data_IF_832783359846
#
_entry.id   IF_832783359846
#
_cell.length_a   1.000
_cell.length_b   1.000
_cell.length_c   1.000
_cell.angle_alpha   90.00
_cell.angle_beta   90.00
_cell.angle_gamma   90.00
#
_symmetry.space_group_name_H-M   'P 1'
#
loop_
_entity.id
_entity.type
_entity.pdbx_description
1 polymer ?
#
# COMPACT_ATOMS: atom_id res chain seq x y z
N UNK A 1 17.86 24.96 -24.87
CA UNK A 1 16.75 25.60 -23.97
C UNK A 1 15.23 25.09 -23.37
N UNK A 2 15.48 24.82 -22.89
CA UNK A 2 14.29 23.63 -21.92
C UNK A 2 12.78 23.94 -22.16
N UNK A 3 11.91 23.79 -22.70
CA UNK A 3 10.87 24.37 -22.78
C UNK A 3 10.14 24.02 -21.71
N UNK A 4 9.84 24.99 -21.32
CA UNK A 4 9.05 25.56 -19.63
C UNK A 4 7.52 25.98 -20.15
N UNK A 5 7.13 25.76 -21.50
CA UNK A 5 5.95 25.89 -22.06
C UNK A 5 4.82 24.39 -21.34
N UNK A 6 3.76 25.63 -20.91
CA UNK A 6 2.60 24.71 -19.85
C UNK A 6 3.16 24.32 -18.58
N UNK A 7 4.58 24.68 -17.94
CA UNK A 7 4.75 23.86 -16.72
C UNK A 7 3.79 25.00 -15.68
N UNK A 8 3.73 24.59 -14.69
CA UNK A 8 3.38 25.48 -13.59
C UNK A 8 4.24 25.30 -12.28
N UNK A 9 4.01 26.55 -11.66
CA UNK A 9 5.01 26.75 -10.36
C UNK A 9 3.90 25.61 -9.52
N UNK A 10 4.89 24.86 -8.47
CA UNK A 10 4.44 24.16 -7.71
C UNK A 10 3.57 24.95 -5.96
N UNK A 11 4.69 25.97 -6.01
CA UNK A 11 3.46 27.04 -4.86
C UNK A 11 2.41 27.19 -4.61
N UNK A 12 2.62 27.90 -6.55
CA UNK A 12 1.10 28.96 -6.68
C UNK A 12 0.53 28.21 -7.86
N UNK A 13 0.71 28.07 -8.47
CA UNK A 13 0.54 27.23 -10.14
C UNK A 13 0.52 28.57 -11.16
N UNK A 14 1.04 29.31 -11.07
CA UNK A 14 1.26 30.29 -12.10
C UNK A 14 2.22 29.90 -13.01
N UNK A 15 2.19 29.89 -14.03
CA UNK A 15 3.12 29.54 -15.08
C UNK A 15 4.61 29.84 -14.53
N UNK A 16 5.32 28.60 -15.28
CA UNK A 16 6.42 28.31 -14.81
C UNK A 16 7.65 29.63 -15.45
N UNK A 17 8.76 29.86 -14.73
CA UNK A 17 9.91 30.34 -15.54
C UNK A 17 11.30 29.87 -14.68
N UNK A 18 11.43 29.10 -13.71
CA UNK A 18 12.26 28.54 -13.44
C UNK A 18 12.31 27.59 -12.86
N UNK A 19 13.19 26.77 -12.99
CA UNK A 19 13.42 25.05 -12.66
C UNK A 19 14.55 24.63 -11.46
N UNK A 20 14.27 23.75 -10.45
CA UNK A 20 15.26 23.35 -9.73
C UNK A 20 16.59 23.28 -9.92
N UNK A 21 17.67 24.43 -10.07
CA UNK A 21 19.00 23.79 -10.13
C UNK A 21 19.51 22.30 -9.93
N UNK A 22 19.16 22.12 -8.40
CA UNK A 22 19.40 20.61 -7.56
C UNK A 22 19.04 19.34 -8.63
N UNK A 23 17.49 19.60 -8.81
CA UNK A 23 16.58 18.43 -9.91
C UNK A 23 17.51 18.10 -11.04
N UNK A 24 17.89 19.24 -11.46
CA UNK A 24 18.47 19.26 -12.61
C UNK A 24 19.79 18.59 -12.86
N UNK A 25 20.97 18.67 -11.76
CA UNK A 25 21.92 18.71 -11.38
C UNK A 25 21.96 16.38 -10.89
N UNK A 26 20.78 16.33 -10.30
CA UNK A 26 20.58 15.26 -9.34
C UNK A 26 19.67 14.48 -9.93
N UNK A 27 19.40 14.71 -11.63
CA UNK A 27 18.46 13.85 -12.40
C UNK A 27 17.54 13.75 -12.19
N UNK A 28 16.77 13.77 -10.84
CA UNK A 28 15.48 14.19 -10.34
C UNK A 28 14.52 14.37 -10.92
N UNK A 29 13.37 14.12 -10.87
CA UNK A 29 11.82 15.05 -11.24
C UNK A 29 11.51 16.35 -11.17
N UNK A 30 11.49 17.15 -12.26
CA UNK A 30 11.81 18.79 -12.62
C UNK A 30 10.74 19.38 -11.66
N UNK A 31 11.47 20.03 -10.29
CA UNK A 31 10.54 20.96 -10.13
C UNK A 31 10.44 22.26 -10.75
N UNK A 32 9.21 23.19 -11.03
CA UNK A 32 9.29 24.39 -11.58
C UNK A 32 8.33 25.53 -10.83
N UNK A 33 9.07 26.96 -10.60
CA UNK A 33 8.72 28.13 -10.22
C UNK A 33 8.37 28.86 -10.70
N UNK A 34 7.45 30.35 -10.70
CA UNK A 34 7.02 31.08 -11.45
C UNK A 34 8.48 31.72 -10.99
N UNK A 35 9.38 32.05 -9.89
CA UNK A 35 10.19 33.10 -9.94
C UNK A 35 10.32 32.82 -8.28
N UNK A 36 11.98 33.75 -7.92
CA UNK A 36 12.52 33.68 -7.15
C UNK A 36 11.83 33.38 -5.80
N UNK A 37 10.74 34.20 -5.42
CA UNK A 37 10.15 34.65 -4.15
C UNK A 37 9.32 33.13 -3.75
N UNK A 38 8.79 32.50 -5.07
CA UNK A 38 7.94 31.13 -4.90
C UNK A 38 9.23 30.18 -4.90
N UNK A 39 10.39 30.15 -5.05
CA UNK A 39 11.85 29.18 -5.15
C UNK A 39 11.94 29.56 -3.38
N UNK A 40 12.07 30.04 -2.93
CA UNK A 40 13.02 30.68 -1.37
C UNK A 40 11.69 30.26 -0.15
N UNK A 41 10.29 30.50 -0.72
CA UNK A 41 9.57 29.99 0.55
C UNK A 41 8.83 28.61 0.43
N UNK A 42 9.01 27.83 -0.93
CA UNK A 42 8.80 26.20 -1.15
C UNK A 42 10.15 25.84 -1.05
N UNK A 43 11.46 26.03 -0.56
CA UNK A 43 12.54 25.64 -0.81
C UNK A 43 12.27 25.14 0.51
N UNK A 44 12.31 25.29 2.09
CA UNK A 44 12.49 24.43 3.16
C UNK A 44 11.53 23.04 3.20
N UNK A 45 10.66 22.77 2.06
CA UNK A 45 9.73 21.65 1.90
C UNK A 45 10.36 20.95 1.07
N UNK A 46 10.53 21.78 -0.21
CA UNK A 46 11.20 20.88 -1.31
C UNK A 46 12.81 20.59 -1.26
N UNK A 47 13.71 21.16 -0.50
CA UNK A 47 15.40 20.79 -0.21
C UNK A 47 15.22 18.87 -0.23
N UNK A 48 13.95 18.96 0.61
CA UNK A 48 13.91 17.20 0.83
C UNK A 48 13.69 16.27 -0.48
N UNK A 49 13.08 17.29 -1.32
CA UNK A 49 13.25 15.97 -2.95
C UNK A 49 14.35 15.62 -3.05
N UNK A 50 15.50 16.62 -2.52
CA UNK A 50 16.59 16.26 -3.12
C UNK A 50 17.76 15.67 -1.94
N UNK A 51 17.09 14.25 -1.13
CA UNK A 51 17.54 13.51 -0.64
C UNK A 51 18.46 12.49 -1.61
N UNK A 52 19.43 11.89 -0.86
CA UNK A 52 20.61 11.17 -0.96
C UNK A 52 20.13 9.98 -2.70
N UNK A 53 20.46 9.83 -3.67
CA UNK A 53 19.49 8.82 -4.27
C UNK A 53 20.12 7.46 -3.49
N UNK A 54 21.19 7.39 -3.30
CA UNK A 54 21.59 6.54 -2.55
C UNK A 54 21.08 6.54 -1.10
N UNK A 55 21.17 7.38 -0.18
CA UNK A 55 20.69 6.81 0.63
C UNK A 55 19.34 6.46 0.97
N UNK A 56 19.03 5.90 2.55
CA UNK A 56 17.72 5.57 2.83
C UNK A 56 16.12 5.45 1.98
N UNK A 57 15.58 5.04 1.52
CA UNK A 57 14.70 5.64 0.85
C UNK A 57 13.20 5.90 1.42
N UNK A 58 13.15 7.52 1.46
CA UNK A 58 12.47 8.39 2.67
C UNK A 58 11.07 8.87 1.54
N UNK A 59 10.09 8.14 1.78
CA UNK A 59 9.16 8.73 0.46
C UNK A 59 8.40 10.64 1.08
N UNK A 60 8.70 10.39 2.78
CA UNK A 60 7.77 11.14 3.17
C UNK A 60 8.84 12.13 4.37
N UNK A 61 9.46 12.71 3.60
CA UNK A 61 11.22 13.55 4.41
C UNK A 61 10.65 14.44 5.21
N UNK A 62 9.58 15.21 5.27
CA UNK A 62 8.88 16.27 6.17
C UNK A 62 7.56 15.48 7.41
N UNK A 63 8.20 14.09 7.38
CA UNK A 63 7.25 13.32 9.00
C UNK A 63 8.58 12.84 9.75
N UNK A 64 8.25 12.80 10.68
CA UNK A 64 9.07 12.70 11.85
C UNK A 64 8.63 11.08 12.46
N UNK A 65 9.23 10.31 12.27
CA UNK A 65 9.16 8.72 12.59
C UNK A 65 9.25 8.55 13.84
N UNK A 66 8.49 7.50 14.66
CA UNK A 66 8.26 7.51 15.95
C UNK A 66 9.32 6.94 16.58
N UNK A 67 9.48 5.60 15.95
CA UNK A 67 10.79 4.62 16.12
C UNK A 67 12.19 4.81 15.08
N UNK A 68 12.51 3.18 15.10
CA UNK A 68 13.76 3.07 14.15
C UNK A 68 12.90 2.57 13.28
N UNK A 69 11.90 1.88 12.46
CA UNK A 69 11.79 1.56 11.16
C UNK A 69 11.32 2.53 10.44
N UNK A 70 11.56 2.50 9.07
CA UNK A 70 11.71 2.86 8.15
C UNK A 70 11.13 2.11 6.78
N UNK A 71 10.13 2.84 5.96
CA UNK A 71 9.32 2.23 4.70
C UNK A 71 10.72 1.55 3.79
N UNK A 72 10.56 0.44 3.05
CA UNK A 72 11.20 0.55 1.96
C UNK A 72 10.41 0.72 0.91
N UNK A 73 11.20 0.20 -0.56
CA UNK A 73 10.49 0.36 -1.89
C UNK A 73 9.41 -0.52 -1.68
N UNK A 74 7.88 0.01 -2.39
CA UNK A 74 7.39 -0.73 -2.46
C UNK A 74 6.96 -1.24 -4.25
N UNK A 75 7.38 -2.74 -4.67
CA UNK A 75 7.02 -3.24 -5.77
C UNK A 75 5.36 -2.67 -6.61
N UNK A 76 5.20 -2.79 -7.68
CA UNK A 76 4.04 -2.52 -8.43
C UNK A 76 3.08 -3.56 -8.06
N UNK A 77 1.45 -3.27 -8.15
CA UNK A 77 0.22 -4.02 -7.61
C UNK A 77 0.43 -5.76 -8.48
N UNK A 78 -0.10 -6.72 -7.59
CA UNK A 78 0.07 -8.26 -8.72
C UNK A 78 -0.80 -8.01 -9.10
N UNK A 79 -0.73 -9.04 -10.36
CA UNK A 79 -2.03 -9.03 -10.94
C UNK A 79 -3.25 -10.17 -10.26
N UNK A 80 -4.35 -10.38 -10.64
CA UNK A 80 -5.13 -11.18 -10.11
C UNK A 80 -6.05 -12.13 -11.48
N UNK A 81 -5.78 -12.57 -11.98
CA UNK A 81 -6.58 -13.61 -12.79
C UNK A 81 -7.93 -13.42 -13.38
N UNK A 82 -8.58 -13.44 -14.28
CA UNK A 82 -9.91 -13.13 -14.71
C UNK A 82 -11.07 -13.95 -14.33
N UNK A 83 -10.63 -15.17 -14.02
CA UNK A 83 -11.93 -16.03 -13.47
C UNK A 83 -12.09 -15.93 -11.88
N UNK A 84 -10.76 -15.64 -10.93
CA UNK A 84 -11.49 -14.75 -9.73
C UNK A 84 -12.89 -14.52 -9.48
N UNK A 85 -13.56 -14.36 -8.91
CA UNK A 85 -14.57 -13.06 -8.55
C UNK A 85 -13.82 -12.09 -7.88
N UNK A 86 -14.63 -11.06 -8.09
CA UNK A 86 -13.70 -9.53 -7.60
C UNK A 86 -15.04 -8.96 -6.30
N UNK A 87 -14.07 -8.04 -5.39
CA UNK A 87 -15.23 -7.59 -4.83
C UNK A 87 -15.72 -6.02 -5.53
N UNK A 88 -16.47 -5.28 -5.30
CA UNK A 88 -17.21 -4.40 -5.75
C UNK A 88 -16.14 -2.80 -5.93
N UNK A 89 -15.14 -3.27 -4.42
CA UNK A 89 -14.06 -2.02 -4.84
C UNK A 89 -12.88 -2.27 -5.50
N UNK A 90 -13.21 -3.39 -6.12
CA UNK A 90 -11.46 -3.96 -6.94
C UNK A 90 -11.15 -3.31 -8.07
N UNK A 91 -12.18 -2.60 -8.74
CA UNK A 91 -12.82 -1.94 -9.97
C UNK A 91 -13.19 -0.83 -9.63
N UNK A 92 -13.19 -0.29 -8.69
CA UNK A 92 -13.66 1.13 -8.32
C UNK A 92 -12.32 2.10 -8.37
N UNK A 93 -12.40 2.96 -8.87
CA UNK A 93 -11.28 3.93 -9.22
C UNK A 93 -10.76 4.76 -7.89
N UNK A 94 -11.38 4.18 -7.08
CA UNK A 94 -10.84 4.60 -5.60
C UNK A 94 -11.12 3.90 -4.66
N UNK A 95 -10.68 2.36 -5.19
CA UNK A 95 -11.37 1.32 -3.98
C UNK A 95 -11.96 1.33 -3.29
N UNK A 96 -13.17 2.00 -3.16
CA UNK A 96 -14.15 2.43 -2.58
C UNK A 96 -15.20 0.94 -2.83
N UNK A 97 -15.70 0.59 -1.50
CA UNK A 97 -16.70 -0.35 -1.73
C UNK A 97 -18.21 0.63 -1.53
N UNK A 98 -19.07 0.18 -2.36
CA UNK A 98 -20.27 0.89 -2.17
C UNK A 98 -21.23 0.33 -1.33
N UNK A 99 -21.23 -1.20 -1.41
CA UNK A 99 -21.71 -2.03 -0.46
C UNK A 99 -21.39 -1.93 0.95
N UNK A 100 -20.53 -1.24 1.29
CA UNK A 100 -20.46 -0.86 3.10
C UNK A 100 -20.56 0.07 3.04
N UNK A 101 -20.26 1.40 2.12
CA UNK A 101 -21.06 2.52 2.06
C UNK A 101 -22.79 2.62 2.57
N UNK A 102 -23.18 1.79 1.81
CA UNK A 102 -24.75 2.13 1.90
C UNK A 102 -24.76 1.37 3.18
N UNK A 103 -24.18 0.49 3.93
CA UNK A 103 -24.32 -0.30 5.75
C UNK A 103 -24.04 0.12 6.20
N UNK A 104 -23.34 1.53 6.61
CA UNK A 104 -21.88 1.99 7.24
C UNK A 104 -23.54 2.63 8.30
N UNK A 105 -24.47 3.21 8.03
CA UNK A 105 -25.57 3.81 9.04
C UNK A 105 -26.69 2.89 8.97
N UNK A 106 -26.20 1.55 9.23
CA UNK A 106 -27.47 0.53 9.83
C UNK A 106 -26.80 0.26 11.41
N UNK A 107 -27.51 -0.01 11.93
CA UNK A 107 -27.25 -0.71 13.44
C UNK A 107 -27.79 -2.23 13.38
N UNK A 108 -28.43 -2.67 12.54
CA UNK A 108 -28.95 -4.16 12.89
C UNK A 108 -27.73 -4.55 12.23
N UNK A 109 -27.60 -5.87 13.06
CA UNK A 109 -26.35 -6.66 12.82
C UNK A 109 -26.96 -7.67 11.89
N UNK A 110 -26.12 -7.79 10.94
CA UNK A 110 -26.63 -9.40 9.87
C UNK A 110 -26.65 -10.60 10.59
N UNK A 111 -27.91 -11.41 10.41
CA UNK A 111 -27.48 -12.57 10.95
C UNK A 111 -27.93 -13.23 9.83
N UNK A 112 -26.51 -14.39 9.53
CA UNK A 112 -26.16 -15.25 8.46
C UNK A 112 -27.44 -16.47 8.17
N UNK A 113 -27.61 -16.73 7.32
CA UNK A 113 -28.52 -18.13 6.60
C UNK A 113 -27.20 -18.81 6.70
N UNK A 114 -27.65 -20.40 6.78
CA UNK A 114 -26.82 -21.37 7.04
C UNK A 114 -26.22 -21.60 5.84
N UNK A 115 -26.59 -21.50 4.68
CA UNK A 115 -25.58 -20.99 3.26
C UNK A 115 -24.52 -20.31 3.39
N UNK A 116 -25.15 -19.00 4.07
CA UNK A 116 -24.21 -18.08 4.67
C UNK A 116 -23.05 -18.08 5.40
N UNK A 117 -23.45 -18.86 6.60
CA UNK A 117 -22.43 -19.82 7.91
C UNK A 117 -21.77 -20.93 7.05
N UNK A 118 -21.98 -21.47 6.18
CA UNK A 118 -20.91 -22.65 5.11
C UNK A 118 -20.14 -21.73 4.42
N UNK A 119 -20.19 -20.93 3.87
CA UNK A 119 -19.75 -20.01 2.38
C UNK A 119 -18.64 -19.66 3.97
N UNK A 120 -18.43 -18.65 4.96
CA UNK A 120 -17.85 -18.30 5.91
C UNK A 120 -17.14 -19.38 6.64
N UNK A 121 -17.09 -20.40 6.83
CA UNK A 121 -16.42 -21.63 7.32
C UNK A 121 -15.19 -21.97 6.32
N UNK A 122 -15.70 -22.00 4.84
CA UNK A 122 -15.03 -22.37 4.05
C UNK A 122 -14.05 -20.94 3.41
N UNK A 123 -14.73 -20.02 3.69
CA UNK A 123 -13.36 -18.66 3.15
C UNK A 123 -12.81 -18.67 4.61
N UNK A 124 -13.03 -19.23 5.87
CA UNK A 124 -12.05 -19.09 6.63
C UNK A 124 -11.23 -19.90 7.31
N UNK A 125 -11.12 -21.41 6.43
CA UNK A 125 -10.43 -22.08 6.49
C UNK A 125 -8.95 -22.04 5.41
N UNK A 126 -9.57 -21.70 4.34
CA UNK A 126 -9.34 -20.98 3.13
C UNK A 126 -7.87 -19.76 3.37
N UNK A 127 -8.76 -19.09 4.09
CA UNK A 127 -7.68 -17.66 4.87
C UNK A 127 -6.34 -18.00 5.56
N UNK A 128 -7.03 -19.25 6.43
CA UNK A 128 -5.74 -19.35 7.60
C UNK A 128 -5.03 -20.73 6.52
N UNK A 129 -5.49 -21.18 5.93
CA UNK A 129 -4.43 -21.52 4.97
C UNK A 129 -3.19 -21.33 4.09
N UNK A 130 -3.63 -19.67 3.59
CA UNK A 130 -2.74 -18.56 3.49
C UNK A 130 -2.16 -18.36 4.40
N UNK A 131 -2.35 -17.92 5.49
CA UNK A 131 -1.70 -17.37 6.72
C UNK A 131 -0.30 -18.50 7.26
N UNK A 132 -1.08 -19.59 7.09
CA UNK A 132 -0.21 -20.40 7.00
C UNK A 132 0.97 -20.19 6.20
N UNK A 133 0.94 -20.27 5.29
CA UNK A 133 1.93 -20.46 4.07
C UNK A 133 2.62 -18.66 4.27
N UNK A 134 2.06 -17.46 4.51
CA UNK A 134 2.63 -16.44 5.49
C UNK A 134 3.77 -16.81 6.04
N UNK A 135 3.41 -17.65 7.22
CA UNK A 135 3.92 -17.77 8.57
C UNK A 135 5.19 -18.81 7.80
N UNK A 136 5.53 -19.66 7.36
CA UNK A 136 6.25 -20.67 6.51
C UNK A 136 7.39 -19.62 6.14
N UNK A 137 6.94 -18.43 5.21
CA UNK A 137 8.11 -17.64 4.59
C UNK A 137 8.48 -16.41 5.50
N UNK A 138 7.39 -16.01 6.62
CA UNK A 138 8.32 -15.53 7.56
C UNK A 138 10.30 -15.73 8.25
N UNK A 139 10.78 -14.86 8.06
CA UNK A 139 11.94 -14.78 8.65
C UNK A 139 13.22 -13.88 8.51
N UNK A 140 14.02 -14.00 9.16
CA UNK A 140 15.27 -12.61 9.20
C UNK A 140 16.22 -13.11 7.39
N UNK A 141 16.21 -11.90 7.13
CA UNK A 141 16.54 -11.90 5.89
C UNK A 141 15.73 -11.43 4.67
N UNK A 142 14.47 -12.18 5.08
CA UNK A 142 13.32 -12.30 3.77
C UNK A 142 12.41 -10.80 4.01
N UNK A 143 12.12 -10.52 2.80
CA UNK A 143 10.93 -8.73 2.76
C UNK A 143 9.93 -9.36 2.75
N UNK A 144 9.12 -7.89 3.56
CA UNK A 144 7.82 -8.14 3.65
C UNK A 144 7.06 -8.41 2.22
N UNK A 145 7.49 -7.93 1.31
CA UNK A 145 7.39 -8.09 -0.01
C UNK A 145 7.16 -9.50 -0.67
N UNK A 146 7.86 -10.16 -0.16
CA UNK A 146 8.24 -11.84 -0.44
C UNK A 146 7.48 -12.25 0.67
N UNK A 147 6.78 -11.82 1.60
CA UNK A 147 5.66 -12.48 2.15
C UNK A 147 4.27 -12.16 1.43
N UNK A 148 4.30 -10.82 0.96
CA UNK A 148 3.05 -10.19 0.16
C UNK A 148 2.85 -11.38 -1.21
N UNK A 149 3.88 -11.90 -1.34
CA UNK A 149 4.18 -12.87 -3.02
C UNK A 149 3.43 -13.82 -2.54
N UNK A 150 3.47 -14.33 -1.44
CA UNK A 150 3.73 -16.12 -1.37
C UNK A 150 2.12 -15.88 -0.85
N UNK A 151 1.79 -14.77 0.38
CA UNK A 151 0.24 -14.60 0.19
C UNK A 151 -0.97 -14.60 -0.84
N UNK A 152 -0.44 -14.00 -1.65
CA UNK A 152 -0.99 -13.64 -3.19
C UNK A 152 -1.23 -14.63 -3.95
N UNK A 153 0.14 -15.67 -4.01
CA UNK A 153 -0.28 -16.65 -4.79
C UNK A 153 -0.85 -17.84 -4.16
N UNK A 154 -0.48 -18.30 -2.80
CA UNK A 154 -1.76 -18.83 -2.60
C UNK A 154 -2.92 -18.84 -2.06
N UNK A 155 -3.62 -17.37 -2.15
CA UNK A 155 -5.00 -16.60 -2.47
C UNK A 155 -5.14 -17.11 -3.83
N UNK A 156 -4.46 -17.28 -5.04
CA UNK A 156 -4.81 -17.33 -6.68
C UNK A 156 -4.91 -18.93 -6.27
N UNK A 157 -4.44 -19.58 -6.18
CA UNK A 157 -4.12 -20.98 -6.34
C UNK A 157 -5.04 -21.54 -5.64
N UNK A 158 -6.37 -20.60 -4.92
CA UNK A 158 -7.30 -21.16 -3.95
C UNK A 158 -8.64 -20.56 -4.45
N UNK A 159 -8.41 -19.57 -5.64
CA UNK A 159 -9.70 -19.45 -6.10
C UNK A 159 -9.91 -17.90 -5.38
N UNK A 160 -9.66 -17.70 -4.62
CA UNK A 160 -9.80 -16.49 -3.91
C UNK A 160 -9.05 -14.95 -4.39
N UNK A 161 -9.80 -14.32 -3.86
CA UNK A 161 -9.18 -12.76 -4.25
C UNK A 161 -8.72 -12.05 -2.95
N UNK A 162 -7.28 -11.70 -2.55
CA UNK A 162 -6.84 -10.90 -1.39
C UNK A 162 -7.37 -9.91 -1.27
N UNK A 163 -7.99 -9.51 -0.42
CA UNK A 163 -9.18 -8.61 -0.15
C UNK A 163 -8.91 -7.35 0.25
N UNK A 164 -7.36 -7.49 0.98
CA UNK A 164 -6.81 -5.90 1.15
C UNK A 164 -6.48 -4.50 -0.45
N UNK A 165 -6.20 -5.88 -1.38
CA UNK A 165 -5.81 -5.89 -2.46
C UNK A 165 -7.02 -4.13 -2.95
N UNK A 166 -6.26 -3.28 -3.55
CA UNK A 166 -7.29 -2.18 -3.94
C UNK A 166 -7.95 -1.82 -2.99
N UNK A 167 -8.40 -2.27 -2.14
CA UNK A 167 -9.50 -1.83 -1.00
C UNK A 167 -8.82 -0.19 -0.38
N UNK A 168 -9.71 0.83 -0.55
CA UNK A 168 -9.50 2.13 -0.73
C UNK A 168 -7.90 1.98 -1.04
N UNK A 169 -7.23 1.66 -2.14
CA UNK A 169 -6.16 1.54 -2.65
C UNK A 169 -5.06 1.10 -2.25
N UNK A 170 -5.64 0.75 -0.97
CA UNK A 170 -4.07 -0.52 -0.35
C UNK A 170 -3.62 -1.07 -1.52
N UNK A 171 -2.21 -0.81 -1.40
CA UNK A 171 -1.64 -1.73 -2.54
C UNK A 171 -1.28 -3.01 -2.88
N UNK A 172 -1.24 -3.75 -1.95
CA UNK A 172 -0.72 -5.23 -1.51
C UNK A 172 -1.76 -6.06 -1.12
N UNK A 173 -1.60 -7.21 -1.28
CA UNK A 173 -2.71 -8.50 -0.93
C UNK A 173 -2.90 -9.01 0.52
N UNK A 174 -1.85 -8.45 1.38
CA UNK A 174 -1.63 -8.37 2.76
C UNK A 174 -1.18 -7.17 3.53
N UNK A 175 -1.31 -6.91 4.71
CA UNK A 175 -0.55 -6.30 5.79
C UNK A 175 0.55 -6.83 6.22
N UNK A 176 1.44 -5.89 6.57
CA UNK A 176 2.84 -6.69 7.39
C UNK A 176 3.54 -5.70 8.53
N UNK A 177 3.19 -5.84 9.44
CA UNK A 177 3.08 -4.87 10.99
C UNK A 177 4.16 -5.27 11.45
N UNK A 178 5.23 -4.84 11.52
CA UNK A 178 6.58 -4.93 12.24
C UNK A 178 6.83 -3.73 13.25
N UNK A 179 7.28 -4.60 14.89
CA UNK A 179 7.57 -3.49 15.41
C UNK A 179 6.40 -2.88 16.38
N UNK A 180 7.11 -1.29 16.08
CA UNK A 180 5.95 0.13 16.46
C UNK A 180 4.77 -0.01 15.35
N UNK A 181 4.73 -0.73 14.21
CA UNK A 181 3.76 -0.49 13.39
C UNK A 181 2.70 -1.38 14.04
N UNK A 182 1.78 -0.27 14.22
CA UNK A 182 0.41 -1.27 15.13
C UNK A 182 -0.42 -2.10 13.60
N UNK A 183 -0.54 -1.60 12.80
CA UNK A 183 -1.22 -1.90 11.85
C UNK A 183 -1.36 -1.61 10.57
N UNK A 184 -1.48 -2.52 9.13
CA UNK A 184 -1.69 -1.70 7.79
C UNK A 184 -0.40 -0.89 7.18
N UNK A 185 0.80 -1.98 7.74
CA UNK A 185 1.83 -2.10 7.26
C UNK A 185 1.84 -2.25 6.13
N UNK A 186 2.50 -1.55 5.29
CA UNK A 186 2.62 -1.85 3.50
C UNK A 186 3.75 -2.85 3.05
N UNK A 187 3.70 -3.86 2.23
CA UNK A 187 4.89 -5.05 1.95
C UNK A 187 5.55 -4.27 1.40
N UNK A 188 6.74 -4.34 1.39
CA UNK A 188 8.12 -3.55 1.13
C UNK A 188 9.50 -4.14 1.28
N UNK A 189 10.24 -3.82 0.56
CA UNK A 189 11.44 -4.29 0.21
C UNK A 189 12.26 -4.64 1.58
N UNK A 190 12.08 -4.03 2.80
CA UNK A 190 12.66 -4.20 3.90
C UNK A 190 12.62 -5.60 4.41
N UNK A 191 14.22 -6.39 4.32
CA UNK A 191 14.08 -7.32 5.21
C UNK A 191 13.65 -7.34 6.62
N UNK A 192 13.31 -8.74 7.16
CA UNK A 192 12.67 -8.86 8.24
C UNK A 192 14.20 -8.82 9.15
N UNK A 193 14.69 -8.31 10.38
CA UNK A 193 15.52 -8.87 11.21
C UNK A 193 15.76 -9.55 12.13
N UNK A 194 16.24 -10.74 12.91
CA UNK A 194 16.41 -11.12 13.65
C UNK A 194 16.06 -10.03 14.85
N UNK A 195 14.72 -10.73 15.88
CA UNK A 195 14.51 -10.08 16.61
C UNK A 195 13.54 -9.49 16.32
N UNK A 196 12.78 -9.11 15.26
CA UNK A 196 11.82 -8.50 14.64
C UNK A 196 10.64 -8.99 14.92
N UNK A 197 9.70 -7.76 15.41
CA UNK A 197 7.98 -9.16 15.78
C UNK A 197 7.07 -8.71 14.23
N UNK A 198 6.86 -9.36 13.82
CA UNK A 198 5.84 -9.07 12.67
C UNK A 198 4.44 -9.82 12.10
N UNK A 199 3.45 -8.56 12.76
CA UNK A 199 2.28 -9.21 12.80
C UNK A 199 1.86 -9.24 11.43
N UNK A 200 1.48 -10.44 10.83
CA UNK A 200 0.74 -10.13 9.89
C UNK A 200 -0.87 -10.48 9.61
N UNK A 201 -1.67 -9.58 8.76
CA UNK A 201 -2.55 -9.29 8.88
C UNK A 201 -3.76 -10.01 7.02
N UNK A 202 -4.09 -11.16 7.68
CA UNK A 202 -4.58 -11.24 5.90
C UNK A 202 -6.86 -11.20 5.87
N UNK A 203 -6.92 -10.89 4.78
CA UNK A 203 -8.42 -11.14 4.67
C UNK A 203 -8.48 -11.74 3.26
N UNK A 204 -9.28 -12.31 3.01
CA UNK A 204 -9.58 -12.78 1.83
C UNK A 204 -11.21 -13.07 1.51
N UNK A 205 -11.45 -12.51 0.02
CA UNK A 205 -12.65 -12.97 -0.70
C UNK A 205 -12.90 -14.09 -0.87
N UNK A 206 -13.64 -15.13 -1.06
CA UNK A 206 -14.17 -16.37 -1.61
C UNK A 206 -15.50 -16.54 -1.53
N UNK A 207 -16.35 -16.77 -2.73
CA UNK A 207 -17.91 -16.66 -2.89
C UNK A 207 -18.82 -15.66 -2.26
N UNK A 208 -17.97 -14.08 -3.00
CA UNK A 208 -18.73 -13.07 -2.45
C UNK A 208 -18.69 -12.91 -0.98
N UNK A 209 -17.83 -13.55 0.13
CA UNK A 209 -17.70 -13.24 1.23
C UNK A 209 -16.46 -12.90 1.93
N UNK A 210 -15.65 -11.57 2.72
CA UNK A 210 -14.85 -11.54 3.15
C UNK A 210 -14.13 -11.92 4.84
N UNK A 211 -13.51 -12.53 4.79
CA UNK A 211 -12.64 -12.81 6.09
C UNK A 211 -11.17 -11.98 6.67
N UNK A 212 -11.20 -11.60 7.56
CA UNK A 212 -10.13 -11.31 7.85
C UNK A 212 -9.55 -12.08 9.36
N UNK A 213 -8.14 -12.39 9.01
CA UNK A 213 -7.50 -12.83 10.43
C UNK A 213 -6.33 -12.14 10.95
N UNK A 214 -6.35 -11.90 12.11
CA UNK A 214 -4.96 -11.44 12.76
C UNK A 214 -4.08 -12.06 13.60
N UNK A 215 -3.23 -12.80 13.19
CA UNK A 215 -2.17 -13.05 14.03
C UNK A 215 -0.64 -12.25 14.74
#
# INVERSE_FOLDING_TARGET
MDDLEGKKCIGCQKPAKLRCPTCIKMSLPDAYFCDQSCFKAFWPIHKFSHSDVNGPYNPWPCYSFTGSLRPGRVTDRRPVPDHIPRPDYALHPQGVSLEERQSKSERVIKVLTDEEKEGLKVACKLGRECLNEAAKACGPGVTTEEIDRVVHEAAIERDCYPSPLGYYKFPKSCCTSVNEVICHGIPDMRKLENGDLCNGNEDYRFCRKNIDFLE
#
